data_IF_817874354898
#
_entry.id   IF_817874354898
#
_cell.length_a   1.000
_cell.length_b   1.000
_cell.length_c   1.000
_cell.angle_alpha   90.00
_cell.angle_beta   90.00
_cell.angle_gamma   90.00
#
_symmetry.space_group_name_H-M   'P 1'
#
loop_
_entity.id
_entity.type
_entity.pdbx_description
1 polymer ?
#
# COMPACT_ATOMS: atom_id res chain seq x y z
N UNK A 1 -7.30 -12.26 17.22
CA UNK A 1 -6.89 -11.15 18.21
C UNK A 1 -6.11 -10.56 18.06
N UNK A 2 -6.05 -9.07 17.42
CA UNK A 2 -5.06 -8.15 17.35
C UNK A 2 -5.85 -7.01 17.44
N UNK A 3 -5.63 -6.01 18.32
CA UNK A 3 -6.46 -4.59 18.57
C UNK A 3 -5.93 -4.04 18.88
N UNK A 4 -5.70 -2.84 17.84
CA UNK A 4 -5.38 -1.64 18.81
C UNK A 4 -5.74 -0.96 19.09
N UNK A 5 -6.33 -0.43 20.47
CA UNK A 5 -7.36 -0.17 20.83
C UNK A 5 -7.54 1.77 20.71
N UNK A 6 -6.84 2.23 19.70
CA UNK A 6 -6.99 4.40 19.36
C UNK A 6 -6.80 4.35 17.82
N UNK A 7 -7.21 3.30 17.52
CA UNK A 7 -7.33 3.66 15.59
C UNK A 7 -7.89 2.16 15.03
N UNK A 8 -9.33 2.88 14.42
CA UNK A 8 -9.85 1.76 13.35
C UNK A 8 -9.24 2.56 12.03
N UNK A 9 -8.21 1.87 11.37
CA UNK A 9 -7.87 1.96 9.88
C UNK A 9 -8.66 1.15 9.13
N UNK A 10 -9.54 1.55 8.33
CA UNK A 10 -10.19 0.48 7.13
C UNK A 10 -9.03 -0.13 6.55
N UNK A 11 -8.76 -0.88 6.39
CA UNK A 11 -7.92 -1.99 5.47
C UNK A 11 -8.15 -2.62 4.10
N UNK A 12 -7.97 -1.82 3.01
CA UNK A 12 -7.98 -2.51 1.87
C UNK A 12 -7.32 -2.45 1.53
N UNK A 13 -6.99 -3.63 0.65
CA UNK A 13 -6.44 -4.49 -0.26
C UNK A 13 -6.28 -3.98 -1.35
N UNK A 14 -5.82 -2.98 -1.90
CA UNK A 14 -5.90 -2.17 -3.24
C UNK A 14 -5.31 -3.35 -4.09
N UNK A 15 -4.07 -3.68 -4.32
CA UNK A 15 -3.46 -4.65 -4.96
C UNK A 15 -2.32 -6.10 -4.15
N UNK A 16 -2.19 -7.37 -5.11
CA UNK A 16 -2.09 -7.98 -4.40
C UNK A 16 -1.36 -8.74 -5.28
N UNK A 17 -0.01 -8.85 -5.03
CA UNK A 17 0.75 -10.25 -5.89
C UNK A 17 0.26 -11.57 -6.02
N UNK A 18 0.58 -12.21 -7.33
CA UNK A 18 0.17 -13.15 -7.06
C UNK A 18 0.90 -14.41 -6.38
N UNK A 19 2.20 -14.19 -6.03
CA UNK A 19 2.81 -15.29 -5.19
C UNK A 19 3.32 -14.18 -4.00
N UNK A 20 2.58 -13.17 -3.41
CA UNK A 20 1.93 -12.69 -2.16
C UNK A 20 3.41 -11.89 -1.86
N UNK A 21 4.38 -11.39 -2.65
CA UNK A 21 5.36 -11.25 -2.27
C UNK A 21 5.52 -9.60 -1.99
N UNK A 22 4.51 -9.07 -2.63
CA UNK A 22 4.05 -7.90 -1.82
C UNK A 22 2.32 -7.59 -2.32
N UNK A 23 1.93 -6.69 -1.00
CA UNK A 23 0.92 -5.79 -1.29
C UNK A 23 0.67 -4.16 -0.98
N UNK A 24 -0.90 -3.81 -1.38
CA UNK A 24 -1.10 -2.79 -1.32
C UNK A 24 -2.05 -2.38 -0.33
N UNK A 25 -2.02 -1.88 0.78
CA UNK A 25 -3.26 -1.67 1.50
C UNK A 25 -3.34 -0.13 1.53
N UNK A 26 -4.93 0.06 1.10
CA UNK A 26 -5.11 1.48 1.31
C UNK A 26 -6.80 1.64 2.42
N UNK A 27 -6.85 2.79 3.12
CA UNK A 27 -7.78 2.84 3.97
C UNK A 27 -9.08 3.25 2.63
N UNK A 28 -10.47 3.47 3.61
CA UNK A 28 -11.23 4.28 3.02
C UNK A 28 -10.97 5.99 2.34
N UNK A 29 -10.16 6.60 2.86
CA UNK A 29 -9.74 8.00 3.23
C UNK A 29 -8.35 7.50 2.00
N UNK A 30 -7.99 8.67 1.09
CA UNK A 30 -6.52 9.17 0.34
C UNK A 30 -5.68 9.27 1.32
N UNK A 31 -5.77 9.60 2.88
CA UNK A 31 -4.72 10.02 3.67
C UNK A 31 -3.65 8.49 4.29
N UNK A 32 -4.19 7.46 3.97
CA UNK A 32 -3.57 6.28 4.54
C UNK A 32 -3.20 5.37 2.99
N UNK A 33 -2.12 5.22 3.28
CA UNK A 33 -1.53 4.34 2.40
C UNK A 33 -0.45 2.97 2.71
N UNK A 34 -0.52 1.74 2.84
CA UNK A 34 0.95 1.39 3.20
C UNK A 34 1.09 0.32 1.94
N UNK A 35 2.40 0.11 1.86
CA UNK A 35 3.22 -0.79 0.71
C UNK A 35 3.76 -2.17 1.64
N UNK A 36 3.33 -2.85 1.54
CA UNK A 36 4.16 -4.06 2.35
C UNK A 36 4.85 -5.03 1.29
N UNK A 37 5.97 -5.51 1.76
CA UNK A 37 6.65 -6.27 0.81
C UNK A 37 7.30 -7.29 1.48
N UNK A 38 7.68 -8.82 1.60
CA UNK A 38 7.85 -9.51 1.87
C UNK A 38 9.80 -9.55 1.83
N UNK A 39 10.18 -8.58 0.76
CA UNK A 39 11.32 -8.59 0.33
C UNK A 39 11.78 -7.08 0.74
N UNK A 40 13.20 -6.65 0.83
CA UNK A 40 13.43 -5.20 1.51
C UNK A 40 13.45 -4.47 0.31
N UNK A 41 14.24 -5.06 -0.85
CA UNK A 41 13.75 -4.12 -1.95
C UNK A 41 12.30 -5.00 -3.51
N UNK A 42 11.98 -4.02 -3.76
CA UNK A 42 11.03 -4.03 -4.28
C UNK A 42 11.45 -3.90 -6.03
N UNK A 43 10.93 -4.92 -6.93
CA UNK A 43 11.65 -4.61 -8.19
C UNK A 43 11.25 -3.49 -8.54
N UNK A 44 12.05 -2.10 -9.37
CA UNK A 44 11.94 -0.89 -9.70
C UNK A 44 10.75 -1.08 -10.81
N UNK A 45 10.43 -1.79 -11.33
CA UNK A 45 9.30 -2.10 -12.21
C UNK A 45 8.36 -2.49 -11.76
N UNK A 46 7.94 -2.86 -10.52
CA UNK A 46 7.09 -3.36 -9.66
C UNK A 46 6.27 -1.32 -9.00
N UNK A 47 7.16 -1.13 -8.19
CA UNK A 47 7.18 -0.18 -8.00
C UNK A 47 6.76 1.22 -8.64
N UNK A 48 7.22 0.96 -10.07
CA UNK A 48 6.55 2.13 -10.95
C UNK A 48 5.24 1.96 -11.36
N UNK A 49 4.63 0.43 -11.26
CA UNK A 49 3.71 0.20 -11.52
C UNK A 49 2.45 0.21 -10.61
N UNK A 50 3.22 -0.01 -9.27
CA UNK A 50 2.32 0.46 -7.93
C UNK A 50 2.01 1.97 -7.98
N UNK A 51 3.30 2.80 -8.35
CA UNK A 51 3.40 4.48 -8.18
C UNK A 51 2.18 4.88 -9.25
N UNK A 52 2.16 4.26 -10.51
CA UNK A 52 1.28 4.49 -11.21
C UNK A 52 -0.82 4.43 -10.69
N UNK A 53 -0.48 2.91 -10.70
CA UNK A 53 -1.84 2.38 -10.34
C UNK A 53 -2.40 3.56 -9.16
N UNK A 54 -1.63 4.04 -8.11
CA UNK A 54 -1.92 4.69 -6.85
C UNK A 54 -2.17 5.76 -6.91
N UNK A 55 -1.58 6.60 -7.90
CA UNK A 55 -1.61 8.03 -8.52
C UNK A 55 -3.16 7.91 -9.08
N UNK A 56 -2.94 7.09 -10.11
CA UNK A 56 -4.38 7.13 -10.76
C UNK A 56 -5.62 6.97 -9.98
N UNK A 57 -5.64 6.31 -9.07
CA UNK A 57 -6.45 6.03 -7.96
C UNK A 57 -6.48 7.74 -6.86
N UNK A 58 -5.99 8.16 -7.14
CA UNK A 58 -5.60 9.85 -6.68
C UNK A 58 -5.00 9.97 -4.89
N UNK A 59 -4.15 8.98 -4.59
CA UNK A 59 -3.24 8.96 -4.22
C UNK A 59 -2.14 9.96 -4.24
N UNK A 60 -1.81 10.52 -2.61
CA UNK A 60 -0.58 11.35 -3.15
C UNK A 60 0.42 11.03 -2.76
N UNK A 61 1.41 10.11 -4.15
CA UNK A 61 2.82 9.75 -3.81
C UNK A 61 3.63 10.29 -3.42
N UNK A 62 3.68 11.60 -3.09
CA UNK A 62 4.96 12.35 -2.71
C UNK A 62 4.74 12.57 -0.94
N UNK A 63 3.81 12.02 -0.25
CA UNK A 63 3.76 11.37 1.07
C UNK A 63 4.08 10.37 1.07
N UNK A 64 4.81 9.65 0.62
CA UNK A 64 5.37 8.02 0.63
C UNK A 64 6.23 8.41 1.33
N UNK A 65 6.39 8.03 2.14
CA UNK A 65 8.27 7.76 3.28
C UNK A 65 8.73 6.56 2.93
N UNK A 66 10.12 6.68 1.79
CA UNK A 66 10.58 5.29 1.39
C UNK A 66 11.39 4.88 2.97
#
# INVERSE_FOLDING_TARGET
>A
MAFFLWFYADYYILELDADYQYAVIGSSTDKYLWILSRERNLPEAVREDLLGKITERGYDISKLIS
#
